data_IF_347097178206
#
_entry.id   IF_347097178206
#
_cell.length_a   1.000
_cell.length_b   1.000
_cell.length_c   1.000
_cell.angle_alpha   90.00
_cell.angle_beta   90.00
_cell.angle_gamma   90.00
#
_symmetry.space_group_name_H-M   'P 1'
#
loop_
_entity.id
_entity.type
_entity.pdbx_description
1 polymer ?
#
# COMPACT_ATOMS: atom_id res chain seq x y z
N UNK A 1 14.22 2.13 -8.68
CA UNK A 1 14.14 2.21 -7.35
C UNK A 1 12.66 2.77 -7.34
N UNK A 2 12.18 1.99 -6.47
CA UNK A 2 10.50 1.87 -6.48
C UNK A 2 10.31 2.21 -4.56
N UNK A 3 9.93 3.88 -4.62
CA UNK A 3 10.16 3.97 -3.13
C UNK A 3 8.88 4.18 -2.36
N UNK A 4 8.43 3.23 -1.43
CA UNK A 4 7.05 3.28 -0.59
C UNK A 4 7.29 3.53 0.64
N UNK A 5 6.11 3.92 1.25
CA UNK A 5 6.31 4.46 2.77
C UNK A 5 4.85 3.71 2.84
N UNK A 6 4.92 2.68 4.21
CA UNK A 6 4.20 2.42 5.31
C UNK A 6 3.38 2.94 5.80
N UNK A 7 1.99 3.65 5.90
CA UNK A 7 1.33 4.90 7.12
C UNK A 7 0.99 3.38 7.92
N UNK A 8 1.01 3.69 9.12
CA UNK A 8 0.62 3.00 10.24
C UNK A 8 0.46 4.01 11.38
N UNK A 9 -0.56 3.43 12.74
CA UNK A 9 -0.56 4.38 13.73
C UNK A 9 0.19 4.18 14.19
N UNK A 10 1.81 4.10 14.25
CA UNK A 10 3.00 4.32 15.13
C UNK A 10 2.85 3.40 16.60
N UNK A 11 2.62 2.23 16.19
CA UNK A 11 2.67 1.22 17.68
C UNK A 11 4.30 -0.02 17.38
N UNK A 12 3.82 -0.89 18.00
CA UNK A 12 5.07 -1.99 18.07
C UNK A 12 4.84 -3.22 16.84
N UNK A 13 3.88 -2.77 16.18
CA UNK A 13 3.14 -4.03 15.18
C UNK A 13 4.22 -3.11 13.88
N UNK A 14 4.14 -1.76 14.09
CA UNK A 14 5.18 -1.01 13.04
C UNK A 14 6.17 -1.36 12.83
N UNK A 15 7.11 -1.61 14.08
CA UNK A 15 8.67 -1.79 14.53
C UNK A 15 8.85 -3.13 14.37
N UNK A 16 8.37 -4.00 14.16
CA UNK A 16 8.46 -5.48 13.97
C UNK A 16 8.25 -5.75 12.66
N UNK A 17 7.62 -5.15 11.82
CA UNK A 17 7.07 -5.25 10.53
C UNK A 17 8.01 -4.76 9.05
N UNK A 18 8.99 -3.60 10.33
CA UNK A 18 9.80 -2.64 9.60
C UNK A 18 11.14 -3.42 9.13
N UNK A 19 11.64 -4.63 10.41
CA UNK A 19 12.49 -5.07 10.62
C UNK A 19 12.13 -6.20 9.60
N UNK A 20 10.88 -7.17 9.62
CA UNK A 20 11.13 -8.10 8.66
C UNK A 20 10.98 -7.52 7.20
N UNK A 21 9.66 -6.72 6.47
CA UNK A 21 10.58 -6.33 5.27
C UNK A 21 12.04 -5.78 4.86
N UNK A 22 12.30 -5.20 5.50
CA UNK A 22 14.26 -4.61 5.56
C UNK A 22 14.97 -6.43 5.18
N UNK A 23 14.59 -6.83 6.35
CA UNK A 23 15.17 -8.74 5.76
C UNK A 23 14.96 -8.60 4.61
N UNK A 24 13.18 -8.71 3.93
CA UNK A 24 12.91 -9.96 2.98
C UNK A 24 13.63 -9.09 1.78
N UNK A 25 13.69 -7.20 1.88
CA UNK A 25 14.88 -6.93 0.86
C UNK A 25 16.03 -7.30 0.54
N UNK A 26 15.96 -7.64 1.72
CA UNK A 26 18.51 -7.85 1.93
C UNK A 26 18.22 -9.27 1.54
N UNK A 27 17.64 -10.54 1.56
CA UNK A 27 17.24 -11.71 1.55
C UNK A 27 17.04 -11.98 -0.11
N UNK A 28 16.36 -11.08 -0.79
CA UNK A 28 15.70 -11.03 -2.46
C UNK A 28 16.96 -10.40 -3.04
N UNK A 29 18.00 -9.41 -2.57
CA UNK A 29 18.96 -8.52 -3.08
C UNK A 29 18.34 -7.60 -3.87
N UNK A 30 17.39 -6.89 -3.35
CA UNK A 30 16.28 -5.84 -3.81
C UNK A 30 16.48 -4.84 -3.32
N UNK A 31 17.79 -4.30 -2.84
CA UNK A 31 18.33 -3.12 -1.81
C UNK A 31 18.07 -1.46 -3.41
N UNK A 32 18.66 -2.48 -4.81
CA UNK A 32 18.37 -1.35 -5.66
C UNK A 32 17.52 -1.18 -6.28
N UNK A 33 16.18 -1.68 -6.12
CA UNK A 33 15.02 -1.74 -6.25
C UNK A 33 14.06 -1.69 -6.08
N UNK A 34 14.08 -1.49 -4.54
CA UNK A 34 12.66 -1.66 -3.26
C UNK A 34 13.27 -0.54 -2.81
N UNK A 35 13.00 0.56 -2.03
CA UNK A 35 12.95 1.40 -0.83
C UNK A 35 11.59 1.21 0.32
N UNK A 36 11.29 0.61 1.21
CA UNK A 36 10.27 0.94 2.36
C UNK A 36 10.92 1.71 3.14
N UNK A 37 9.94 2.75 3.67
CA UNK A 37 9.98 3.27 4.87
C UNK A 37 8.81 3.53 5.58
N UNK A 38 8.65 3.40 6.67
CA UNK A 38 7.81 3.13 7.85
C UNK A 38 7.21 4.96 8.38
N UNK A 39 6.10 5.69 8.54
CA UNK A 39 5.82 6.54 9.02
C UNK A 39 4.16 6.83 9.76
N UNK A 40 4.13 7.49 10.65
CA UNK A 40 2.66 8.31 10.93
C UNK A 40 1.70 8.83 9.78
N UNK A 41 0.70 8.34 9.44
CA UNK A 41 0.12 9.10 8.34
C UNK A 41 0.24 10.90 7.96
N UNK A 42 0.09 11.06 10.09
CA UNK A 42 -0.26 12.77 9.86
C UNK A 42 1.20 13.30 9.26
N UNK A 43 2.45 12.59 9.52
CA UNK A 43 4.19 13.51 8.77
C UNK A 43 3.85 12.75 6.92
N UNK A 44 3.25 12.23 6.38
CA UNK A 44 2.88 12.09 5.13
C UNK A 44 2.61 13.06 4.60
N UNK A 45 2.06 14.37 4.75
CA UNK A 45 1.74 15.35 3.96
C UNK A 45 3.10 16.23 3.81
N UNK A 46 3.84 16.20 5.06
CA UNK A 46 4.95 17.07 4.69
C UNK A 46 6.42 16.22 3.78
N UNK A 47 6.29 14.73 3.68
CA UNK A 47 7.49 14.06 3.24
C UNK A 47 7.14 13.43 2.29
N UNK A 48 5.73 13.63 1.31
CA UNK A 48 4.83 12.92 0.13
C UNK A 48 5.98 12.61 -0.92
N UNK A 49 6.83 14.29 -1.27
CA UNK A 49 8.01 13.76 -2.49
C UNK A 49 8.67 13.63 -1.98
N UNK A 50 9.29 11.84 -0.82
CA UNK A 50 10.16 11.50 -1.03
C UNK A 50 9.75 9.75 -0.89
N UNK A 51 8.68 9.80 -1.67
CA UNK A 51 7.67 8.58 -1.72
C UNK A 51 6.73 8.32 -3.28
N UNK A 52 7.05 7.51 -4.05
CA UNK A 52 6.28 7.09 -4.96
C UNK A 52 4.92 7.01 -4.99
N UNK A 53 4.97 6.24 -3.57
CA UNK A 53 3.56 5.50 -3.14
C UNK A 53 3.36 5.43 -1.13
N UNK A 54 2.82 5.55 -1.25
CA UNK A 54 1.91 5.61 0.51
C UNK A 54 1.15 4.68 0.45
N UNK A 55 1.41 3.09 1.14
CA UNK A 55 0.72 1.90 1.56
C UNK A 55 0.12 2.27 3.05
N UNK A 56 -1.68 2.57 3.22
CA UNK A 56 -2.28 2.62 4.34
C UNK A 56 -2.16 1.51 5.08
N UNK A 57 -1.91 1.34 6.04
CA UNK A 57 -2.78 0.17 7.13
C UNK A 57 -4.12 0.15 6.87
N UNK A 58 -4.91 -0.91 7.26
CA UNK A 58 -6.36 -0.61 7.34
C UNK A 58 -7.42 0.44 7.94
N UNK A 59 -6.59 -0.08 9.21
CA UNK A 59 -6.83 0.92 10.34
C UNK A 59 -6.90 2.68 10.25
N UNK A 60 -6.00 3.46 9.36
CA UNK A 60 -5.42 4.41 8.96
C UNK A 60 -6.73 5.05 7.98
N UNK A 61 -7.58 3.86 6.92
CA UNK A 61 -8.30 4.66 6.01
C UNK A 61 -9.14 5.49 6.30
N UNK A 62 -10.07 5.80 7.21
CA UNK A 62 -11.01 6.94 7.65
C UNK A 62 -10.10 8.62 7.55
N UNK A 63 -8.88 8.21 8.36
CA UNK A 63 -8.13 9.60 8.43
C UNK A 63 -7.48 9.77 6.72
N UNK A 64 -7.41 8.83 6.34
CA UNK A 64 -6.78 9.04 5.05
C UNK A 64 -7.61 9.43 3.77
N UNK A 65 -8.78 8.96 3.89
CA UNK A 65 -10.06 9.69 3.23
C UNK A 65 -10.47 10.83 3.51
N UNK A 66 -9.95 11.68 4.54
CA UNK A 66 -9.94 13.07 4.76
C UNK A 66 -9.36 13.68 4.34
N UNK A 67 -8.07 13.33 4.86
CA UNK A 67 -6.88 13.82 4.08
C UNK A 67 -7.09 14.45 2.77
N UNK A 68 -7.38 13.20 1.98
CA UNK A 68 -7.59 13.14 0.18
C UNK A 68 -8.62 13.97 -0.09
N UNK A 69 -9.82 14.40 0.72
CA UNK A 69 -10.80 15.27 0.60
C UNK A 69 -10.46 16.60 0.92
N UNK A 70 -9.43 16.85 1.73
CA UNK A 70 -8.60 18.17 2.07
C UNK A 70 -7.49 18.10 0.37
N UNK A 71 -7.63 17.51 0.14
CA UNK A 71 -6.53 17.66 -1.20
C UNK A 71 -5.37 18.18 -0.41
N UNK A 72 -4.25 17.52 0.73
CA UNK A 72 -3.45 17.71 1.46
C UNK A 72 -2.02 16.56 1.05
N UNK A 73 -2.84 15.30 0.54
CA UNK A 73 -2.10 14.49 -0.25
C UNK A 73 -2.15 14.45 -1.58
N UNK A 74 -0.99 14.45 -2.80
CA UNK A 74 -1.25 14.61 -3.98
C UNK A 74 -0.48 12.98 -4.83
N UNK A 75 0.24 12.28 -3.72
CA UNK A 75 0.81 10.97 -3.86
C UNK A 75 -0.39 9.70 -4.27
N UNK A 76 -0.05 8.89 -4.59
CA UNK A 76 -1.21 7.73 -4.41
C UNK A 76 -1.28 6.74 -3.48
N UNK A 77 -2.32 7.18 -2.83
CA UNK A 77 -2.40 6.31 -1.55
C UNK A 77 -3.50 4.98 -1.86
N UNK A 78 -3.08 3.93 -1.24
CA UNK A 78 -3.63 2.32 -1.37
C UNK A 78 -3.81 1.85 0.13
N UNK A 79 -4.73 1.22 0.40
CA UNK A 79 -4.95 0.78 1.41
C UNK A 79 -4.90 -0.75 1.20
N UNK A 80 -3.60 -1.25 2.57
CA UNK A 80 -3.66 -2.49 2.24
C UNK A 80 -4.42 -3.36 2.53
N UNK A 81 -4.76 -4.24 1.60
CA UNK A 81 -6.03 -5.20 2.40
C UNK A 81 -5.96 -5.96 4.14
N UNK A 82 -6.73 -6.17 4.97
CA UNK A 82 -6.47 -6.86 6.19
C UNK A 82 -5.86 -8.12 6.14
N UNK A 83 -6.03 -8.82 5.48
CA UNK A 83 -5.48 -10.10 5.13
C UNK A 83 -3.86 -10.32 4.89
N UNK A 84 -3.34 -9.63 3.99
CA UNK A 84 -2.44 -8.79 3.24
C UNK A 84 -1.18 -8.52 4.19
N UNK A 85 -1.82 -7.59 4.81
CA UNK A 85 -1.29 -6.61 6.27
C UNK A 85 -0.89 -7.61 7.52
N UNK A 86 -1.53 -8.67 7.36
CA UNK A 86 -1.72 -10.03 8.93
C UNK A 86 -0.36 -10.61 7.71
N UNK A 87 -0.05 -10.53 6.85
CA UNK A 87 0.90 -11.52 6.06
C UNK A 87 2.39 -10.54 5.92
N UNK A 88 2.65 -9.34 5.56
CA UNK A 88 3.28 -8.49 5.04
C UNK A 88 4.34 -9.04 3.92
N UNK A 89 3.64 -9.92 3.09
CA UNK A 89 4.44 -10.73 2.36
C UNK A 89 5.27 -9.46 1.45
N UNK A 90 6.40 -8.82 1.19
CA UNK A 90 7.61 -7.68 -0.02
C UNK A 90 6.06 -8.03 -1.45
N UNK A 91 6.49 -9.43 -1.73
CA UNK A 91 6.56 -9.76 -3.34
C UNK A 91 4.92 -8.68 -3.74
N UNK A 92 3.77 -9.60 -2.35
CA UNK A 92 2.78 -8.84 -2.91
C UNK A 92 2.38 -6.99 -2.74
N UNK A 93 3.30 -7.05 -1.68
CA UNK A 93 2.86 -5.66 -1.66
C UNK A 93 3.74 -4.57 -2.38
N UNK A 94 5.06 -4.81 -3.26
CA UNK A 94 5.60 -4.49 -4.37
C UNK A 94 4.52 -4.61 -5.87
N UNK A 95 3.86 -6.15 -6.23
CA UNK A 95 2.82 -5.89 -6.93
C UNK A 95 2.19 -4.92 -7.24
N UNK A 96 1.10 -4.61 -5.67
CA UNK A 96 0.00 -3.98 -5.79
C UNK A 96 0.55 -2.75 -6.06
N UNK A 97 1.56 -2.34 -5.31
CA UNK A 97 2.28 -0.72 -5.71
C UNK A 97 2.07 -0.44 -7.45
N UNK A 98 2.86 -1.17 -7.49
CA UNK A 98 3.46 -0.92 -9.30
C UNK A 98 1.64 -1.32 -9.84
N UNK A 99 1.19 -2.21 -9.56
CA UNK A 99 -0.40 -1.69 -9.86
C UNK A 99 -1.22 -0.60 -10.38
N UNK A 100 -0.86 -0.10 -8.77
CA UNK A 100 -1.86 1.27 -7.69
C UNK A 100 -0.84 2.23 -8.84
N UNK A 101 0.16 2.16 -9.01
CA UNK A 101 0.80 3.66 -9.60
C UNK A 101 0.45 3.73 -11.01
N UNK A 102 0.41 2.66 -11.90
CA UNK A 102 -0.69 2.51 -13.19
C UNK A 102 -2.01 3.55 -13.71
N UNK A 103 -2.25 2.66 -11.97
CA UNK A 103 -4.32 3.14 -12.25
C UNK A 103 -4.22 4.77 -11.68
N UNK A 104 -3.58 5.08 -10.91
CA UNK A 104 -3.12 6.67 -10.30
C UNK A 104 -2.80 7.37 -11.53
N UNK A 105 -1.56 6.96 -12.40
CA UNK A 105 -1.49 7.90 -13.59
C UNK A 105 -2.68 7.94 -14.23
N UNK A 106 -3.66 7.28 -14.59
CA UNK A 106 -5.25 7.60 -15.14
C UNK A 106 -5.88 8.27 -14.36
N UNK A 107 -6.54 7.76 -13.73
CA UNK A 107 -7.44 8.24 -12.54
C UNK A 107 -7.05 9.86 -11.84
N UNK A 108 -6.02 9.53 -11.35
CA UNK A 108 -5.53 10.63 -10.16
C UNK A 108 -6.20 11.06 -9.15
N UNK A 109 -7.37 10.07 -8.81
CA UNK A 109 -7.76 9.66 -7.55
C UNK A 109 -7.14 8.93 -6.01
N UNK A 110 -7.87 9.59 -5.42
CA UNK A 110 -7.73 9.18 -4.14
C UNK A 110 -8.45 9.38 -2.72
N UNK A 111 -8.70 8.03 -1.91
CA UNK A 111 -7.78 6.72 -1.95
C UNK A 111 -8.38 5.91 -3.00
N UNK A 112 -6.91 5.01 -3.89
CA UNK A 112 -7.31 4.01 -4.45
C UNK A 112 -7.48 2.68 -4.05
N UNK A 113 -8.38 2.25 -4.80
CA UNK A 113 -8.68 1.05 -4.93
C UNK A 113 -8.77 -0.15 -6.02
N UNK A 114 -8.48 -1.12 -6.05
CA UNK A 114 -8.59 -1.87 -7.31
C UNK A 114 -10.11 -2.25 -8.05
N UNK A 115 -10.31 -2.48 -8.99
CA UNK A 115 -11.65 -2.35 -9.78
C UNK A 115 -12.33 -3.75 -9.06
N UNK A 116 -13.66 -3.69 -8.90
CA UNK A 116 -13.67 -5.02 -7.90
C UNK A 116 -13.94 -5.02 -6.57
N UNK A 117 -12.92 -4.41 -5.96
CA UNK A 117 -12.88 -4.21 -4.52
C UNK A 117 -13.62 -3.14 -3.75
N UNK A 118 -14.29 -3.67 -2.42
CA UNK A 118 -14.57 -2.72 -1.54
C UNK A 118 -13.25 -3.01 -0.25
N UNK A 119 -13.19 -1.74 0.02
CA UNK A 119 -11.95 -1.67 0.98
C UNK A 119 -12.07 -2.71 2.33
N UNK A 120 -13.35 -2.93 2.98
CA UNK A 120 -13.69 -3.68 4.04
C UNK A 120 -14.05 -4.89 3.76
N UNK A 121 -14.24 -5.33 2.70
CA UNK A 121 -14.88 -6.31 2.30
C UNK A 121 -13.57 -7.03 1.42
N UNK A 122 -12.22 -6.49 0.96
CA UNK A 122 -10.97 -7.67 0.29
C UNK A 122 -10.80 -8.58 0.70
N UNK A 123 -11.02 -9.38 0.38
CA UNK A 123 -10.49 -11.40 1.15
C UNK A 123 -9.63 -11.24 0.79
N UNK A 124 -8.89 -11.11 -0.07
CA UNK A 124 -7.31 -11.51 -0.82
C UNK A 124 -5.92 -11.28 0.15
N UNK A 125 -5.73 -12.43 0.62
CA UNK A 125 -4.20 -12.48 1.17
C UNK A 125 -2.75 -12.77 0.29
N UNK A 126 -3.23 -12.01 -0.89
CA UNK A 126 -1.54 -12.02 -2.11
C UNK A 126 -2.20 -10.63 -2.98
N UNK A 127 -1.42 -10.50 -3.60
CA UNK A 127 -1.14 -9.39 -4.64
C UNK A 127 -2.50 -9.07 -5.52
N UNK A 128 -3.30 -8.71 -6.05
CA UNK A 128 -4.49 -8.22 -6.79
C UNK A 128 -4.05 -9.45 -8.31
N UNK A 129 -3.53 -8.95 -8.85
CA UNK A 129 -2.51 -9.67 -9.92
C UNK A 129 -2.79 -11.54 -9.82
N UNK A 130 -2.36 -11.43 -8.52
CA UNK A 130 -1.99 -12.63 -8.53
C UNK A 130 -4.05 -13.28 -8.15
N UNK A 131 -4.41 -13.02 -7.14
CA UNK A 131 -5.77 -12.80 -6.90
C UNK A 131 -6.77 -13.13 -7.83
N UNK A 132 -7.21 -12.47 -8.79
CA UNK A 132 -7.67 -12.33 -9.97
C UNK A 132 -7.19 -13.68 -11.16
N UNK A 133 -5.86 -14.09 -10.99
CA UNK A 133 -6.14 -15.07 -11.75
C UNK A 133 -5.99 -16.49 -11.12
N UNK A 134 -6.52 -16.58 -9.92
CA UNK A 134 -7.10 -17.77 -9.49
C UNK A 134 -8.49 -17.67 -9.29
N UNK A 135 -8.83 -15.97 -8.94
CA UNK A 135 -10.73 -15.86 -8.57
C UNK A 135 -11.07 -15.04 -9.93
N UNK A 136 -11.05 -15.65 -11.60
CA UNK A 136 -10.79 -14.51 -12.59
C UNK A 136 -12.40 -14.00 -12.51
N UNK A 137 -13.22 -14.72 -11.74
CA UNK A 137 -14.40 -14.02 -11.64
C UNK A 137 -15.15 -12.81 -10.44
N UNK A 138 -13.78 -12.89 -10.09
CA UNK A 138 -13.64 -11.43 -8.78
C UNK A 138 -13.81 -9.86 -9.57
N UNK A 139 -13.70 -9.80 -10.58
CA UNK A 139 -13.66 -8.92 -11.72
C UNK A 139 -14.90 -8.10 -12.09
N UNK A 140 -15.77 -8.55 -11.92
CA UNK A 140 -17.03 -8.86 -12.62
C UNK A 140 -17.97 -8.26 -11.44
N UNK A 141 -18.49 -6.97 -10.58
CA UNK A 141 -18.95 -6.53 -9.89
C UNK A 141 -18.73 -4.98 -9.99
#
# INVERSE_FOLDING_TARGET
>A
MLRMVICCGGGMSSSVISVQIKKAIEDKGWEDEISVAFMPLLFLVKHQEEFDIAMLCPHTMHHAQEMARKNEIQLPMYVIPARLYGSMNLEYLREDAEDILKIYAETKENPLHFPGEKFLEVKRNTSHRRWIKKHPQAVQD
#
